data_IF_373468377271
#
_entry.id   IF_373468377271
#
_cell.length_a   1.000
_cell.length_b   1.000
_cell.length_c   1.000
_cell.angle_alpha   90.00
_cell.angle_beta   90.00
_cell.angle_gamma   90.00
#
_symmetry.space_group_name_H-M   'P 1'
#
loop_
_entity.id
_entity.type
_entity.pdbx_description
1 polymer ?
#
# COMPACT_ATOMS: atom_id res chain seq x y z
N UNK A 1 9.02 5.57 -14.44
CA UNK A 1 9.09 4.14 -14.28
C UNK A 1 9.62 3.52 -15.62
N UNK A 2 9.12 4.14 -16.14
CA UNK A 2 8.85 3.32 -17.51
C UNK A 2 10.60 3.51 -18.59
N UNK A 3 11.40 4.29 -18.24
CA UNK A 3 12.61 4.75 -18.40
C UNK A 3 13.67 4.20 -17.56
N UNK A 4 12.97 3.40 -16.50
CA UNK A 4 13.98 2.80 -15.71
C UNK A 4 14.18 1.34 -15.80
N UNK A 5 16.10 1.56 -15.81
CA UNK A 5 16.52 0.01 -15.78
C UNK A 5 16.18 -1.40 -14.63
N UNK A 6 15.75 -2.54 -14.70
CA UNK A 6 15.47 -3.10 -13.89
C UNK A 6 16.01 -4.37 -14.51
N UNK A 7 16.53 -4.94 -13.15
CA UNK A 7 16.58 -6.70 -13.64
C UNK A 7 15.66 -7.41 -13.67
N UNK A 8 15.88 -8.14 -14.49
CA UNK A 8 14.60 -9.06 -14.84
C UNK A 8 15.07 -10.43 -13.82
N UNK A 9 14.20 -10.50 -12.95
CA UNK A 9 14.51 -11.80 -12.20
C UNK A 9 14.70 -13.37 -13.21
N UNK A 10 14.95 -14.17 -12.96
CA UNK A 10 15.28 -15.52 -13.27
C UNK A 10 13.33 -16.02 -13.29
N UNK A 11 13.32 -16.73 -14.81
CA UNK A 11 11.92 -16.85 -14.56
C UNK A 11 11.41 -18.52 -14.16
N UNK A 12 12.83 -18.94 -13.61
CA UNK A 12 12.21 -20.52 -12.82
C UNK A 12 12.01 -19.65 -11.06
N UNK A 13 13.23 -18.98 -10.93
CA UNK A 13 12.23 -18.18 -9.13
C UNK A 13 11.69 -17.70 -9.27
N UNK A 14 10.73 -16.94 -10.19
CA UNK A 14 9.93 -16.01 -10.27
C UNK A 14 8.44 -16.95 -10.15
N UNK A 15 8.58 -18.29 -11.20
CA UNK A 15 7.65 -19.29 -11.18
C UNK A 15 7.55 -19.90 -10.02
N UNK A 16 8.43 -20.07 -9.07
CA UNK A 16 8.74 -20.69 -7.34
C UNK A 16 7.78 -19.80 -6.70
N UNK A 17 8.17 -18.64 -6.53
CA UNK A 17 7.20 -17.86 -6.05
C UNK A 17 6.22 -17.33 -6.35
N UNK A 18 5.68 -17.81 -7.49
CA UNK A 18 4.11 -17.77 -7.96
C UNK A 18 3.42 -18.91 -7.15
N UNK A 19 2.05 -18.44 -6.27
CA UNK A 19 1.39 -19.09 -5.68
C UNK A 19 0.19 -19.59 -6.42
N UNK A 20 -0.09 -20.72 -6.90
CA UNK A 20 -1.15 -21.21 -7.69
C UNK A 20 -2.32 -20.68 -7.15
N UNK A 21 -3.14 -20.45 -7.85
CA UNK A 21 -4.85 -19.99 -7.03
C UNK A 21 -5.48 -21.47 -6.23
N UNK A 22 -5.62 -21.55 -5.12
CA UNK A 22 -6.51 -22.71 -4.95
C UNK A 22 -7.92 -22.92 -5.96
N UNK A 23 -8.17 -23.94 -6.37
CA UNK A 23 -8.82 -24.71 -7.47
C UNK A 23 -10.30 -25.66 -6.28
N UNK A 24 -11.47 -25.59 -6.79
CA UNK A 24 -12.83 -26.24 -6.34
C UNK A 24 -12.18 -27.59 -7.28
N UNK A 25 -12.79 -28.82 -6.77
CA UNK A 25 -12.21 -29.72 -7.65
C UNK A 25 -13.49 -30.88 -7.31
N UNK A 26 -14.66 -30.36 -6.29
CA UNK A 26 -15.45 -31.39 -6.23
C UNK A 26 -16.75 -31.18 -7.86
N UNK A 27 -18.15 -31.58 -6.87
CA UNK A 27 -19.10 -31.53 -8.52
C UNK A 27 -19.57 -30.08 -8.36
N UNK A 28 -19.67 -29.75 -9.89
CA UNK A 28 -20.02 -27.98 -9.85
C UNK A 28 -21.22 -27.80 -9.43
N UNK A 29 -22.05 -28.64 -9.54
CA UNK A 29 -23.62 -28.27 -7.87
C UNK A 29 -23.59 -27.49 -7.26
N UNK A 30 -21.81 -28.37 -6.32
CA UNK A 30 -22.22 -27.71 -5.04
C UNK A 30 -20.95 -26.76 -5.12
N UNK A 31 -20.78 -25.81 -6.36
CA UNK A 31 -19.68 -24.89 -6.19
C UNK A 31 -20.12 -23.57 -5.87
N UNK A 32 -19.36 -23.33 -4.94
CA UNK A 32 -19.74 -21.55 -4.04
C UNK A 32 -18.45 -20.93 -3.93
N UNK A 33 -18.44 -19.84 -5.01
CA UNK A 33 -16.97 -19.60 -4.81
C UNK A 33 -16.53 -18.62 -3.98
N UNK A 34 -17.52 -17.53 -3.37
CA UNK A 34 -17.80 -16.71 -2.34
C UNK A 34 -18.28 -16.79 -1.08
N UNK A 35 -18.97 -18.85 -0.84
CA UNK A 35 -18.93 -19.08 0.73
C UNK A 35 -17.72 -19.44 1.15
N UNK A 36 -17.20 -18.30 2.05
CA UNK A 36 -15.70 -18.76 2.47
C UNK A 36 -15.48 -18.02 3.98
N UNK A 37 -14.98 -18.51 4.90
CA UNK A 37 -15.05 -18.39 6.26
C UNK A 37 -14.28 -16.95 6.05
N UNK A 38 -15.05 -15.89 7.89
CA UNK A 38 -13.88 -14.81 7.56
C UNK A 38 -12.41 -14.62 7.36
N UNK A 39 -11.79 -13.86 6.49
CA UNK A 39 -10.53 -13.54 6.48
C UNK A 39 -9.91 -14.09 5.03
N UNK A 40 -11.09 -15.60 4.68
CA UNK A 40 -10.30 -16.05 3.69
C UNK A 40 -10.57 -15.59 2.09
N UNK A 41 -9.86 -15.57 1.05
CA UNK A 41 -10.29 -15.26 -0.38
C UNK A 41 -11.28 -16.03 -1.02
N UNK A 42 -11.91 -15.69 -1.96
CA UNK A 42 -12.90 -16.69 -2.75
C UNK A 42 -12.05 -17.52 -3.61
N UNK A 43 -12.48 -18.72 -3.99
CA UNK A 43 -12.06 -19.71 -4.96
C UNK A 43 -12.48 -19.80 -6.32
N UNK A 44 -12.09 -18.96 -6.97
CA UNK A 44 -12.60 -18.48 -8.38
C UNK A 44 -11.54 -19.47 -9.13
N UNK A 45 -12.72 -20.62 -10.05
CA UNK A 45 -12.06 -21.67 -10.73
C UNK A 45 -11.97 -21.12 -11.80
N UNK A 46 -10.79 -21.37 -12.73
CA UNK A 46 -10.51 -20.73 -13.74
C UNK A 46 -12.34 -20.90 -14.92
N UNK A 47 -12.32 -20.07 -15.87
CA UNK A 47 -13.61 -20.48 -16.60
C UNK A 47 -13.43 -21.75 -18.06
N UNK A 48 -14.06 -22.20 -18.51
CA UNK A 48 -14.72 -23.50 -19.73
C UNK A 48 -14.18 -24.42 -19.01
N UNK A 49 -13.96 -25.07 -17.61
CA UNK A 49 -14.02 -26.06 -16.82
C UNK A 49 -14.77 -26.99 -16.26
N UNK A 50 -16.21 -26.37 -16.42
CA UNK A 50 -17.40 -26.88 -16.07
C UNK A 50 -17.96 -26.12 -14.96
N UNK A 51 -17.85 -24.90 -14.12
CA UNK A 51 -18.24 -24.48 -13.14
C UNK A 51 -18.67 -23.24 -13.56
N UNK A 52 -20.05 -22.97 -12.88
CA UNK A 52 -20.88 -22.13 -13.39
C UNK A 52 -20.77 -20.82 -11.92
N UNK A 53 -20.33 -19.55 -12.16
CA UNK A 53 -20.60 -18.89 -11.14
C UNK A 53 -20.87 -17.27 -11.98
N UNK A 54 -21.18 -16.19 -11.26
CA UNK A 54 -21.27 -15.20 -11.41
C UNK A 54 -20.73 -13.97 -10.76
N UNK A 55 -19.96 -12.91 -11.75
CA UNK A 55 -19.33 -11.85 -11.13
C UNK A 55 -19.95 -10.61 -11.37
N UNK A 56 -20.11 -10.20 -10.36
CA UNK A 56 -20.89 -8.68 -10.20
C UNK A 56 -20.21 -7.71 -9.35
N UNK A 57 -20.32 -6.54 -9.62
CA UNK A 57 -19.70 -5.52 -8.91
C UNK A 57 -20.73 -4.65 -7.59
N UNK A 58 -21.50 -5.42 -7.61
CA UNK A 58 -22.63 -5.92 -6.36
C UNK A 58 -22.60 -6.43 -5.66
N UNK A 59 -22.89 -6.14 -4.26
CA UNK A 59 -23.32 -7.09 -3.43
C UNK A 59 -24.27 -8.30 -3.53
N UNK A 60 -23.00 -9.36 -3.41
CA UNK A 60 -23.82 -10.67 -3.96
C UNK A 60 -23.60 -12.28 -3.22
N UNK A 61 -24.39 -13.21 -2.98
CA UNK A 61 -24.51 -14.44 -2.81
C UNK A 61 -23.28 -15.49 -2.71
N UNK A 62 -23.22 -16.09 -2.54
CA UNK A 62 -22.32 -17.05 -2.55
C UNK A 62 -21.71 -18.04 -3.73
N UNK A 63 -22.90 -18.11 -5.02
CA UNK A 63 -22.38 -18.17 -6.25
C UNK A 63 -22.39 -16.40 -6.98
N UNK A 64 -22.00 -15.70 -6.51
CA UNK A 64 -21.62 -14.49 -6.99
C UNK A 64 -22.69 -13.49 -7.71
N UNK A 65 -24.32 -14.25 -7.86
CA UNK A 65 -25.23 -13.19 -7.77
C UNK A 65 -25.66 -12.35 -7.13
N UNK A 66 -26.31 -11.36 -8.02
CA UNK A 66 -26.66 -9.70 -6.67
C UNK A 66 -27.66 -10.53 -5.83
N UNK A 67 -27.14 -9.61 -4.70
CA UNK A 67 -28.18 -9.66 -3.71
C UNK A 67 -28.88 -8.35 -2.64
N UNK A 68 -29.71 -7.93 -2.32
CA UNK A 68 -30.36 -6.96 -1.36
C UNK A 68 -30.62 -7.21 -0.40
N UNK A 69 -30.46 -8.32 -0.01
CA UNK A 69 -29.95 -9.28 1.48
C UNK A 69 -28.97 -8.57 2.44
N UNK A 70 -29.55 -7.68 3.75
CA UNK A 70 -28.47 -7.06 4.29
C UNK A 70 -27.92 -7.84 5.19
N UNK A 71 -27.99 -9.14 4.99
CA UNK A 71 -26.96 -9.90 6.09
C UNK A 71 -25.86 -10.51 5.28
N UNK A 72 -26.12 -10.66 4.18
CA UNK A 72 -25.16 -10.85 2.94
C UNK A 72 -24.12 -9.93 2.65
N UNK A 73 -24.67 -9.20 2.35
CA UNK A 73 -24.42 -8.09 2.02
C UNK A 73 -23.51 -7.20 3.25
N UNK A 74 -23.43 -7.43 4.92
CA UNK A 74 -22.55 -7.43 5.56
C UNK A 74 -21.67 -8.02 5.70
N UNK A 75 -22.10 -9.30 5.52
CA UNK A 75 -20.80 -10.22 5.49
C UNK A 75 -20.13 -10.58 4.63
N UNK A 76 -20.23 -10.28 3.00
CA UNK A 76 -19.43 -9.66 2.17
C UNK A 76 -18.66 -9.09 2.69
N UNK A 77 -19.18 -7.76 3.19
CA UNK A 77 -18.01 -6.76 3.31
C UNK A 77 -17.19 -7.12 4.95
N UNK A 78 -17.89 -7.12 5.91
CA UNK A 78 -16.59 -7.94 6.84
C UNK A 78 -15.67 -9.01 6.41
N UNK A 79 -15.69 -9.45 5.76
CA UNK A 79 -15.06 -10.48 4.85
C UNK A 79 -13.85 -9.94 3.89
N UNK A 80 -14.10 -9.07 3.32
CA UNK A 80 -13.10 -8.49 2.41
C UNK A 80 -12.48 -7.22 3.35
N UNK A 81 -12.40 -7.11 4.62
CA UNK A 81 -12.09 -5.99 5.59
C UNK A 81 -11.12 -7.26 6.28
N UNK A 82 -11.73 -8.20 6.77
CA UNK A 82 -11.12 -9.10 7.37
C UNK A 82 -9.97 -10.06 7.27
N UNK A 83 -10.46 -9.92 5.48
CA UNK A 83 -9.12 -11.08 4.43
C UNK A 83 -8.06 -9.58 4.51
N UNK A 84 -8.07 -8.64 4.42
CA UNK A 84 -6.64 -7.74 4.28
C UNK A 84 -6.17 -7.73 5.98
N UNK A 85 -7.50 -7.19 6.81
CA UNK A 85 -6.78 -6.70 8.23
C UNK A 85 -6.15 -8.56 9.05
N UNK A 86 -6.72 -9.89 8.91
CA UNK A 86 -6.16 -10.58 9.68
C UNK A 86 -4.71 -11.21 9.20
N UNK A 87 -4.47 -10.43 7.99
CA UNK A 87 -2.93 -10.94 7.65
C UNK A 87 -2.03 -9.41 7.32
N UNK A 88 -2.51 -8.72 8.46
CA UNK A 88 -1.86 -7.05 8.46
C UNK A 88 -0.30 -7.16 8.19
N UNK A 89 0.24 -7.90 9.27
CA UNK A 89 2.34 -8.11 9.64
C UNK A 89 2.39 -8.28 8.30
N UNK A 90 1.47 -9.49 7.71
CA UNK A 90 2.59 -9.64 6.41
C UNK A 90 1.82 -8.86 5.16
N UNK A 91 0.98 -8.23 5.16
CA UNK A 91 1.08 -7.42 3.85
C UNK A 91 1.48 -5.99 4.03
N UNK A 92 1.86 -5.29 5.62
CA UNK A 92 2.19 -3.93 6.02
C UNK A 92 4.00 -4.23 5.53
N UNK A 93 4.29 -2.98 4.52
CA UNK A 93 5.84 -2.69 4.18
C UNK A 93 5.88 -1.30 4.11
N UNK A 94 7.20 -1.27 4.62
CA UNK A 94 8.14 0.23 4.26
C UNK A 94 9.34 0.06 4.29
N UNK A 95 10.03 0.84 4.02
CA UNK A 95 11.41 0.86 3.62
C UNK A 95 11.62 2.24 4.60
N UNK A 96 13.41 2.23 5.68
CA UNK A 96 13.80 3.48 6.57
C UNK A 96 14.77 3.71 5.54
N UNK A 97 15.25 4.79 5.07
CA UNK A 97 16.67 4.89 4.83
C UNK A 97 17.01 6.14 5.30
N UNK A 98 18.46 5.87 6.17
CA UNK A 98 18.78 7.14 6.99
C UNK A 98 18.14 7.62 8.51
N UNK A 99 17.07 6.66 8.58
CA UNK A 99 16.55 7.37 9.57
C UNK A 99 17.09 7.00 10.93
N UNK A 100 17.93 6.64 11.08
CA UNK A 100 18.26 6.10 12.86
C UNK A 100 18.80 7.26 13.59
N UNK A 101 19.66 8.29 12.82
CA UNK A 101 20.25 9.24 13.40
C UNK A 101 19.54 10.65 12.85
N UNK A 102 18.16 10.42 12.49
CA UNK A 102 17.80 11.94 11.54
C UNK A 102 17.15 12.87 12.03
N UNK A 103 17.28 14.15 12.50
CA UNK A 103 16.28 15.58 12.75
C UNK A 103 15.48 15.21 12.07
N UNK A 104 14.98 15.47 10.35
CA UNK A 104 14.01 15.64 9.88
C UNK A 104 13.77 14.00 9.08
N UNK A 105 12.37 13.77 8.94
CA UNK A 105 11.94 13.08 8.34
C UNK A 105 11.18 13.06 7.27
N UNK A 106 11.83 12.88 6.30
CA UNK A 106 10.65 13.05 4.71
C UNK A 106 9.87 11.88 4.75
N UNK A 107 8.98 11.92 4.63
CA UNK A 107 7.83 10.50 4.19
C UNK A 107 7.19 10.64 2.93
N UNK A 108 7.56 9.71 1.62
CA UNK A 108 7.24 9.72 0.60
C UNK A 108 7.54 8.37 -0.22
N UNK A 109 6.28 7.99 -0.87
CA UNK A 109 6.08 6.73 -1.79
C UNK A 109 6.37 6.84 -3.36
N UNK A 110 6.17 5.82 -3.53
CA UNK A 110 5.81 5.19 -4.91
C UNK A 110 7.93 5.84 -6.00
N UNK A 111 7.33 6.93 -6.75
CA UNK A 111 8.30 7.28 -7.77
C UNK A 111 8.93 8.97 -6.92
N UNK A 112 8.27 9.43 -6.27
CA UNK A 112 8.45 10.85 -5.17
C UNK A 112 10.04 10.00 -4.40
N UNK A 113 9.52 8.91 -3.62
CA UNK A 113 10.69 8.56 -2.79
C UNK A 113 12.14 8.24 -3.61
N UNK A 114 12.44 8.18 -4.90
CA UNK A 114 13.46 8.56 -5.56
C UNK A 114 14.43 9.73 -5.89
N UNK A 115 13.14 10.67 -6.11
CA UNK A 115 13.71 12.27 -5.50
C UNK A 115 14.05 12.47 -4.33
N UNK A 116 13.18 11.61 -3.40
CA UNK A 116 13.63 11.70 -1.97
C UNK A 116 14.77 11.33 -1.13
N UNK A 117 15.18 10.14 -2.07
CA UNK A 117 16.47 9.55 -1.87
C UNK A 117 17.68 10.66 -2.33
N UNK A 118 17.97 11.28 -3.42
CA UNK A 118 18.67 11.66 -4.02
C UNK A 118 18.73 13.30 -3.25
N UNK A 119 17.69 13.65 -2.94
CA UNK A 119 17.64 15.10 -2.27
C UNK A 119 18.34 14.97 -0.61
N UNK A 120 18.22 13.68 0.02
CA UNK A 120 18.86 13.42 1.31
C UNK A 120 20.05 13.25 1.53
N UNK A 121 20.36 12.31 0.01
CA UNK A 121 21.99 12.21 -0.03
C UNK A 121 22.69 13.56 -0.33
N UNK A 122 22.09 14.61 -0.83
CA UNK A 122 22.57 15.90 -1.38
C UNK A 122 22.53 16.62 0.40
N UNK A 123 21.57 16.81 1.04
CA UNK A 123 21.57 16.96 2.49
C UNK A 123 22.28 16.34 3.51
N UNK A 124 22.82 15.39 3.30
CA UNK A 124 23.61 14.54 4.28
C UNK A 124 25.10 15.33 4.10
N UNK A 125 25.50 14.94 2.85
CA UNK A 125 26.78 15.82 2.08
C UNK A 125 27.37 17.07 3.00
N UNK A 126 25.92 17.64 2.89
CA UNK A 126 25.94 19.02 3.45
C UNK A 126 25.92 18.56 4.93
N UNK A 127 25.93 17.70 5.61
CA UNK A 127 26.10 17.69 7.08
C UNK A 127 24.83 17.77 8.14
N UNK A 128 23.06 17.75 6.98
CA UNK A 128 21.90 17.93 7.38
C UNK A 128 21.56 16.23 7.98
N UNK A 129 21.51 15.95 9.20
CA UNK A 129 20.66 14.59 9.63
C UNK A 129 19.28 14.48 9.06
N UNK A 130 19.30 13.79 7.68
CA UNK A 130 17.85 13.62 7.25
C UNK A 130 17.57 12.11 6.83
N UNK A 131 16.15 12.11 7.32
CA UNK A 131 16.08 10.23 6.99
C UNK A 131 14.72 10.28 6.03
N UNK A 132 14.09 9.63 4.86
CA UNK A 132 13.51 8.67 4.63
C UNK A 132 12.43 7.88 5.43
N UNK A 133 11.25 8.07 5.21
CA UNK A 133 10.39 6.50 5.65
C UNK A 133 9.63 6.33 4.18
N UNK A 134 9.69 5.64 3.73
CA UNK A 134 8.88 4.66 2.49
C UNK A 134 7.70 3.78 2.61
N UNK A 135 6.70 4.39 2.91
CA UNK A 135 5.57 3.02 2.71
C UNK A 135 5.69 3.21 1.56
N UNK A 136 5.16 1.83 1.27
CA UNK A 136 5.56 0.53 0.14
C UNK A 136 4.00 0.06 0.10
N UNK A 137 3.20 -0.40 1.25
CA UNK A 137 1.65 -0.30 1.67
C UNK A 137 1.01 0.81 1.85
N UNK A 138 0.03 1.22 1.70
CA UNK A 138 -0.43 2.59 1.52
C UNK A 138 -1.52 2.09 2.46
N UNK A 139 -2.28 1.06 2.59
CA UNK A 139 -3.34 0.55 3.21
C UNK A 139 -3.47 -1.03 3.25
N UNK A 140 -3.57 -1.27 4.44
CA UNK A 140 -3.46 -1.18 5.74
C UNK A 140 -2.38 -0.15 5.74
N UNK A 141 -2.13 1.03 6.63
CA UNK A 141 -1.03 1.56 6.45
C UNK A 141 0.17 0.99 7.62
N UNK A 142 1.31 1.73 7.68
CA UNK A 142 2.31 1.09 8.65
C UNK A 142 1.90 1.96 10.32
N UNK A 143 0.48 2.02 10.45
CA UNK A 143 0.01 2.78 11.44
C UNK A 143 1.36 3.22 12.70
N UNK A 144 1.64 2.10 12.86
CA UNK A 144 2.83 1.64 14.40
C UNK A 144 3.84 2.04 14.51
N UNK A 145 4.87 2.14 13.17
CA UNK A 145 5.90 2.65 12.90
C UNK A 145 5.46 4.10 12.54
N UNK A 146 4.75 5.08 12.11
CA UNK A 146 4.06 5.90 11.62
C UNK A 146 4.55 7.11 12.86
N UNK A 147 3.37 5.96 13.93
CA UNK A 147 2.82 6.61 15.07
C UNK A 147 4.64 6.69 16.06
N UNK A 148 5.32 6.13 15.67
CA UNK A 148 6.40 6.01 16.79
C UNK A 148 7.01 7.18 15.67
N UNK A 149 7.18 7.12 14.62
CA UNK A 149 8.14 8.25 13.64
C UNK A 149 7.96 9.56 14.75
N UNK A 150 6.44 9.82 14.57
CA UNK A 150 5.59 10.79 14.79
C UNK A 150 6.52 11.73 16.37
N UNK A 151 6.31 10.04 17.36
CA UNK A 151 7.07 10.59 18.71
C UNK A 151 8.37 10.84 18.78
N UNK A 152 8.93 10.64 17.83
CA UNK A 152 10.91 10.44 17.84
C UNK A 152 10.91 11.92 17.17
N UNK A 153 10.84 12.24 16.23
CA UNK A 153 10.81 13.43 15.04
C UNK A 153 9.53 14.27 15.38
N UNK A 154 10.07 15.84 15.40
CA UNK A 154 9.14 16.85 15.19
C UNK A 154 8.80 17.31 13.81
N UNK A 155 10.08 17.85 13.35
CA UNK A 155 10.46 18.15 11.85
C UNK A 155 10.14 17.29 10.77
N UNK A 156 8.82 16.89 9.87
CA UNK A 156 8.49 15.90 9.20
C UNK A 156 7.61 16.67 8.04
N UNK A 157 8.19 15.96 6.98
CA UNK A 157 7.54 16.59 5.78
C UNK A 157 6.83 15.40 4.89
N UNK A 158 5.92 15.55 4.29
CA UNK A 158 5.28 14.40 3.66
C UNK A 158 5.20 15.08 2.08
N UNK A 159 5.58 14.18 1.33
CA UNK A 159 5.68 14.69 -0.54
C UNK A 159 5.07 13.68 -1.07
N UNK A 160 4.08 14.32 -1.92
CA UNK A 160 3.62 13.70 -2.77
C UNK A 160 2.76 14.37 -3.83
N UNK A 161 2.64 13.33 -5.06
CA UNK A 161 1.78 13.74 -6.27
C UNK A 161 0.53 14.16 -6.06
N UNK A 162 0.11 14.31 -5.21
CA UNK A 162 -1.72 15.01 -4.71
C UNK A 162 -1.64 15.63 -4.17
N UNK A 163 -2.83 15.88 -3.49
CA UNK A 163 -3.45 17.41 -2.54
C UNK A 163 -3.12 17.14 -1.04
N UNK A 164 -2.49 16.02 -0.61
CA UNK A 164 -2.24 15.25 0.55
C UNK A 164 -3.09 13.95 1.28
N UNK A 165 -3.18 13.15 0.16
CA UNK A 165 -4.32 11.87 0.56
C UNK A 165 -3.54 11.47 1.81
N UNK A 166 -2.26 10.80 1.16
CA UNK A 166 -1.78 10.03 2.41
C UNK A 166 -1.04 11.24 3.51
N UNK A 167 -0.68 12.60 3.59
CA UNK A 167 -0.41 13.46 4.32
C UNK A 167 -1.51 13.01 5.37
N UNK A 168 -3.09 13.00 4.97
CA UNK A 168 -3.69 12.79 6.23
C UNK A 168 -3.99 11.72 6.97
N UNK A 169 -3.44 10.64 6.57
CA UNK A 169 -3.48 9.42 6.98
C UNK A 169 -2.09 9.83 8.04
N UNK A 170 -0.86 10.03 7.80
CA UNK A 170 -0.11 10.45 8.47
C UNK A 170 -0.41 11.41 10.00
N UNK A 171 -1.29 12.02 9.25
CA UNK A 171 -1.87 12.97 10.40
C UNK A 171 -2.85 12.77 11.21
N UNK A 172 -3.83 11.58 11.20
CA UNK A 172 -4.42 10.49 11.80
C UNK A 172 -3.96 10.34 12.72
N UNK A 173 -2.50 9.18 12.18
CA UNK A 173 -2.09 8.39 12.95
C UNK A 173 -1.33 9.25 14.01
N UNK A 174 -0.33 10.33 13.64
CA UNK A 174 0.78 10.81 14.45
C UNK A 174 -0.21 11.91 15.64
N UNK A 175 -1.62 12.19 15.28
CA UNK A 175 -2.60 13.29 15.80
C UNK A 175 -1.62 14.55 15.83
N UNK A 176 -1.16 15.09 14.78
CA UNK A 176 -0.60 16.29 14.89
C UNK A 176 -0.24 16.30 13.37
N UNK A 177 -0.25 18.04 12.93
CA UNK A 177 -0.18 18.74 11.78
C UNK A 177 1.57 17.86 11.22
N UNK A 178 1.84 17.86 10.01
CA UNK A 178 2.88 17.47 9.72
C UNK A 178 3.13 18.43 8.29
N UNK A 179 4.49 18.86 7.55
CA UNK A 179 4.49 19.93 7.14
C UNK A 179 4.50 19.16 5.45
N UNK A 180 3.79 19.40 4.40
CA UNK A 180 3.56 18.66 2.86
C UNK A 180 4.27 19.65 1.67
N UNK A 181 4.63 18.64 1.03
CA UNK A 181 4.94 19.20 0.15
C UNK A 181 4.12 18.63 -1.38
N UNK A 182 3.08 19.31 -1.88
CA UNK A 182 2.06 18.38 -3.14
C UNK A 182 2.49 19.34 -4.26
N UNK A 183 2.42 18.24 -5.52
CA UNK A 183 2.07 18.49 -7.12
C UNK A 183 1.56 18.05 -7.43
N UNK A 184 0.69 18.52 -8.29
CA UNK A 184 -0.58 18.04 -8.78
C UNK A 184 -0.63 18.15 -10.46
N UNK A 185 0.77 18.79 -11.21
CA UNK A 185 0.91 19.73 -12.48
C UNK A 185 1.23 18.48 -13.95
N UNK A 186 1.37 16.92 -13.55
CA UNK A 186 1.88 16.16 -14.63
C UNK A 186 3.21 15.86 -14.24
N UNK A 187 4.50 16.96 -13.62
CA UNK A 187 5.53 16.87 -13.65
C UNK A 187 5.82 15.71 -11.83
N UNK A 188 6.93 14.97 -12.19
CA UNK A 188 7.43 14.78 -10.83
C UNK A 188 8.06 16.08 -9.91
N UNK A 189 8.16 15.66 -8.91
CA UNK A 189 8.69 16.21 -7.60
C UNK A 189 10.23 15.89 -7.88
N UNK A 190 11.09 17.47 -7.97
CA UNK A 190 12.29 16.99 -8.59
C UNK A 190 13.27 17.05 -6.97
N UNK A 191 14.24 16.50 -6.89
CA UNK A 191 15.17 16.80 -5.72
C UNK A 191 15.86 17.73 -5.64
N UNK A 192 15.58 19.04 -5.74
CA UNK A 192 15.92 20.10 -5.90
C UNK A 192 14.84 20.99 -5.01
N UNK A 193 13.41 20.70 -5.16
CA UNK A 193 12.56 21.38 -4.60
C UNK A 193 12.35 20.70 -3.23
N UNK A 194 12.67 19.59 -3.06
CA UNK A 194 12.62 18.61 -2.16
C UNK A 194 13.65 19.46 -0.77
N UNK A 195 15.31 19.53 -1.61
CA UNK A 195 15.64 19.83 -0.98
C UNK A 195 15.30 21.38 -0.32
N UNK A 196 14.94 22.15 -1.37
CA UNK A 196 14.28 23.40 -0.66
C UNK A 196 13.36 23.20 0.35
N UNK A 197 12.48 21.90 0.34
CA UNK A 197 11.36 22.00 1.35
C UNK A 197 11.83 21.63 2.43
N UNK A 198 12.68 20.47 2.44
CA UNK A 198 13.58 20.06 3.58
C UNK A 198 14.22 21.17 4.62
N UNK A 199 14.96 22.21 3.77
CA UNK A 199 15.68 23.14 4.47
C UNK A 199 14.70 24.15 5.18
N UNK A 200 13.52 24.44 5.22
CA UNK A 200 12.45 25.05 5.42
C UNK A 200 11.76 24.02 6.78
N UNK A 201 12.13 23.07 7.04
CA UNK A 201 11.57 22.24 8.27
C UNK A 201 12.68 22.81 9.38
#
# INVERSE_FOLDING_TARGET
HMYGKAMIPDLEETRALSKRRRIFEGDPKDYQPYEREQGEPAILNPFFKGYRYHITGLCHGPRGFPTEDAELAQNLIDRLFSKILNHRERIEKYEEYLCEDADKIVIAYGSTSRSAKEAIDKLRAEGERVGLFRPITLWPSPEQRLFEIGKQHDKILVAELNKGQYRKEVERVMRRKVQFLGKVNGRPLSPGELVQAIKEL
#
